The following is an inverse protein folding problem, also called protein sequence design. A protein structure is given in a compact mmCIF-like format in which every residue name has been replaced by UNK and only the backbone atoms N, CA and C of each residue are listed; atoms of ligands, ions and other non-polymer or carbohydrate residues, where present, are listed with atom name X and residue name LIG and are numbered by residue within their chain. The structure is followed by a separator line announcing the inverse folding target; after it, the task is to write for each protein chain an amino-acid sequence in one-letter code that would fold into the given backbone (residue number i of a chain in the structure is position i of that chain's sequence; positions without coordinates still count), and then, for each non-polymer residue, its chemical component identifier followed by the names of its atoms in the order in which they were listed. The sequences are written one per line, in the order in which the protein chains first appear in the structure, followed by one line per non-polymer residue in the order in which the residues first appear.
data_IF_304735592427
#
_entry.id   IF_304735592427
#
_cell.length_a   1.000
_cell.length_b   1.000
_cell.length_c   1.000
_cell.angle_alpha   90.00
_cell.angle_beta   90.00
_cell.angle_gamma   90.00
#
_symmetry.space_group_name_H-M   'P 1'
#
loop_
_entity.id
_entity.type
_entity.pdbx_description
1 polymer ?
#
# COMPACT_ATOMS: atom_id res chain seq x y z
N UNK A 1 -53.92 -29.82 39.16
CA UNK A 1 -52.35 -30.16 38.86
C UNK A 1 -52.03 -29.36 38.08
N UNK A 2 -51.26 -28.29 38.14
CA UNK A 2 -50.90 -27.23 37.27
C UNK A 2 -49.31 -27.23 36.49
N UNK A 3 -49.05 -28.16 35.41
CA UNK A 3 -47.70 -28.51 34.89
C UNK A 3 -47.38 -26.99 34.72
N UNK A 4 -46.15 -27.10 35.58
CA UNK A 4 -45.12 -25.83 34.96
C UNK A 4 -44.24 -26.13 33.53
N UNK A 5 -44.66 -25.15 32.78
CA UNK A 5 -43.18 -25.61 31.39
C UNK A 5 -42.01 -24.66 31.62
N UNK A 6 -40.71 -24.88 32.03
CA UNK A 6 -39.73 -24.16 31.77
C UNK A 6 -39.15 -24.09 31.01
N UNK A 7 -39.22 -22.62 30.17
CA UNK A 7 -38.83 -22.59 28.66
C UNK A 7 -36.95 -22.58 29.11
N UNK A 8 -36.10 -23.38 28.85
CA UNK A 8 -34.46 -22.92 29.04
C UNK A 8 -34.22 -22.19 27.56
N UNK A 9 -34.03 -20.87 27.49
CA UNK A 9 -33.71 -20.05 27.07
C UNK A 9 -32.06 -20.32 26.82
N UNK A 10 -31.72 -20.59 25.55
CA UNK A 10 -30.36 -21.16 25.26
C UNK A 10 -29.71 -19.37 24.62
N UNK A 11 -28.83 -18.70 25.34
CA UNK A 11 -28.20 -17.93 25.12
C UNK A 11 -27.19 -17.99 23.86
N UNK A 12 -27.07 -17.99 22.87
CA UNK A 12 -26.16 -17.94 21.69
C UNK A 12 -25.12 -16.64 21.61
N UNK A 13 -23.89 -17.09 21.79
CA UNK A 13 -23.21 -16.27 22.31
C UNK A 13 -22.44 -15.75 20.74
N UNK A 14 -22.86 -15.35 20.36
CA UNK A 14 -21.90 -14.87 18.68
C UNK A 14 -20.38 -14.05 19.17
N UNK A 15 -19.57 -14.95 19.02
CA UNK A 15 -18.25 -14.12 19.00
C UNK A 15 -17.99 -13.86 17.82
N UNK A 16 -17.77 -12.04 17.90
CA UNK A 16 -17.65 -11.25 17.07
C UNK A 16 -16.37 -11.47 16.90
N UNK A 17 -15.63 -12.36 15.92
CA UNK A 17 -14.22 -11.96 15.49
C UNK A 17 -13.62 -10.97 15.09
N UNK A 18 -12.89 -9.75 15.67
CA UNK A 18 -12.15 -8.91 15.48
C UNK A 18 -11.54 -9.11 14.29
N UNK A 19 -11.82 -8.69 12.83
CA UNK A 19 -10.30 -8.81 12.02
C UNK A 19 -9.39 -7.81 12.55
N UNK A 20 -8.55 -8.15 13.02
CA UNK A 20 -7.18 -7.20 13.28
C UNK A 20 -6.71 -6.88 11.70
N UNK A 21 -6.62 -4.97 11.02
CA UNK A 21 -5.86 -5.24 9.73
C UNK A 21 -4.69 -5.27 10.12
N UNK A 22 -4.10 -6.47 9.08
CA UNK A 22 -3.00 -6.61 9.48
C UNK A 22 -1.64 -5.73 8.96
N UNK A 23 -0.78 -5.07 9.23
CA UNK A 23 0.13 -4.16 8.80
C UNK A 23 1.26 -5.05 7.78
N UNK A 24 1.55 -4.40 6.81
CA UNK A 24 2.57 -4.60 6.14
C UNK A 24 4.20 -4.34 7.17
N UNK A 25 4.90 -5.75 6.80
CA UNK A 25 6.42 -5.70 7.63
C UNK A 25 6.68 -4.35 7.08
N UNK A 26 7.76 -3.70 8.12
CA UNK A 26 8.65 -2.69 7.32
C UNK A 26 9.51 -2.75 6.99
N UNK A 27 10.35 -2.14 5.74
CA UNK A 27 11.35 -3.00 4.72
C UNK A 27 12.80 -2.95 5.78
N UNK A 28 13.65 -3.70 5.41
CA UNK A 28 15.20 -3.83 6.39
C UNK A 28 15.99 -2.27 5.61
N UNK A 29 15.85 -1.34 6.63
CA UNK A 29 16.70 0.07 6.25
C UNK A 29 18.04 -0.31 5.59
N UNK A 30 18.43 0.60 4.45
CA UNK A 30 19.53 0.77 3.14
C UNK A 30 18.91 1.70 1.80
N UNK A 31 19.59 1.05 1.21
CA UNK A 31 19.35 1.14 -0.46
C UNK A 31 18.35 0.27 -0.83
N UNK A 32 17.05 0.77 -1.53
CA UNK A 32 16.34 -0.18 -2.21
C UNK A 32 16.58 0.15 -3.47
N UNK A 33 16.19 -0.66 -4.75
CA UNK A 33 16.40 -0.33 -5.75
C UNK A 33 14.76 -0.89 -6.47
N UNK A 34 14.16 -0.39 -7.11
CA UNK A 34 12.14 -0.14 -7.18
C UNK A 34 12.41 -0.19 -8.74
N UNK A 35 11.93 -1.07 -9.07
CA UNK A 35 11.80 -1.23 -10.39
C UNK A 35 9.80 -1.49 -11.30
N UNK A 36 9.36 -0.49 -11.76
CA UNK A 36 8.11 -0.67 -12.35
C UNK A 36 8.22 -1.54 -13.80
N UNK A 37 7.52 -1.81 -13.65
CA UNK A 37 6.59 -2.55 -14.73
C UNK A 37 5.57 -1.95 -14.98
N UNK A 38 4.83 -1.88 -16.24
CA UNK A 38 3.34 -1.39 -16.68
C UNK A 38 2.60 -2.51 -17.52
N UNK A 39 2.17 -3.39 -17.26
CA UNK A 39 1.19 -4.41 -18.51
C UNK A 39 1.04 -3.89 -19.45
N UNK A 40 1.10 -4.57 -20.85
CA UNK A 40 0.49 -3.75 -21.94
C UNK A 40 1.23 -2.20 -22.36
N UNK A 41 2.22 -2.07 -21.74
CA UNK A 41 3.15 -0.90 -22.27
C UNK A 41 4.12 -0.59 -22.80
N UNK A 42 4.81 -0.51 -23.78
CA UNK A 42 5.50 0.06 -24.69
C UNK A 42 6.63 0.85 -23.98
N UNK A 43 6.81 1.85 -22.82
CA UNK A 43 7.30 2.34 -22.12
C UNK A 43 8.23 1.35 -21.14
N UNK A 44 9.26 2.11 -21.40
CA UNK A 44 10.71 1.46 -20.59
C UNK A 44 10.40 0.96 -18.79
N UNK A 45 11.30 0.05 -18.63
CA UNK A 45 10.67 -0.11 -17.16
C UNK A 45 11.60 1.20 -16.38
N UNK A 46 10.65 1.72 -15.33
CA UNK A 46 11.22 2.79 -14.24
C UNK A 46 12.17 2.08 -13.35
N UNK A 47 13.27 2.64 -13.30
CA UNK A 47 13.88 2.19 -12.09
C UNK A 47 14.64 3.59 -11.12
N UNK A 48 13.96 3.22 -9.90
CA UNK A 48 14.26 4.45 -9.14
C UNK A 48 14.80 3.79 -8.05
N UNK A 49 15.47 4.57 -7.14
CA UNK A 49 16.72 4.10 -6.03
C UNK A 49 16.00 4.81 -4.45
N UNK A 50 15.53 4.03 -3.71
CA UNK A 50 15.24 5.00 -2.36
C UNK A 50 15.97 4.58 -0.84
N UNK A 51 16.39 5.98 -0.57
CA UNK A 51 17.47 5.42 0.35
C UNK A 51 16.41 5.59 1.98
N UNK A 52 15.50 4.27 2.71
CA UNK A 52 15.04 4.65 3.91
C UNK A 52 15.95 3.90 4.69
N UNK A 53 15.30 4.01 6.56
CA UNK A 53 15.32 3.35 7.48
C UNK A 53 13.45 3.35 8.53
N UNK A 54 13.69 2.67 9.26
CA UNK A 54 12.47 2.01 9.38
C UNK A 54 11.46 3.08 9.89
N UNK A 55 11.92 4.60 10.66
CA UNK A 55 11.19 5.78 10.71
C UNK A 55 10.84 6.37 9.19
N UNK A 56 11.20 6.58 8.51
CA UNK A 56 11.04 6.71 7.00
C UNK A 56 10.03 6.30 6.46
N UNK A 57 10.28 4.46 6.34
CA UNK A 57 9.40 3.75 5.95
C UNK A 57 7.86 3.64 6.64
N UNK A 58 8.16 3.64 7.55
CA UNK A 58 6.75 3.55 8.91
C UNK A 58 5.91 5.17 7.95
N UNK A 59 7.02 6.15 7.88
CA UNK A 59 6.19 7.23 7.83
C UNK A 59 5.43 6.83 6.17
N UNK A 60 6.30 6.58 5.40
CA UNK A 60 5.68 6.36 3.89
C UNK A 60 4.41 6.03 3.77
N UNK A 61 4.21 4.70 4.83
CA UNK A 61 2.92 3.79 5.10
C UNK A 61 2.29 4.86 5.53
N UNK A 62 2.45 5.73 7.02
CA UNK A 62 1.67 6.78 7.34
C UNK A 62 0.68 7.62 6.53
N UNK A 63 1.68 8.01 5.53
CA UNK A 63 0.89 9.26 4.61
C UNK A 63 -0.01 8.74 3.84
N UNK A 64 0.26 7.21 3.45
CA UNK A 64 -1.32 6.78 2.38
C UNK A 64 -2.34 6.49 3.35
N UNK A 65 -2.22 6.29 4.48
CA UNK A 65 -3.42 5.88 5.43
C UNK A 65 -4.25 7.00 5.44
N UNK A 66 -3.84 8.07 5.38
CA UNK A 66 -5.29 9.32 5.97
C UNK A 66 -6.11 9.37 4.51
N UNK A 67 -5.49 9.31 3.22
CA UNK A 67 -5.95 9.59 1.99
C UNK A 67 -6.85 8.21 1.87
N UNK A 68 -6.52 6.94 2.16
CA UNK A 68 -7.63 5.69 2.40
C UNK A 68 -8.19 5.74 3.04
N UNK A 69 -8.31 6.36 4.47
CA UNK A 69 -9.30 6.27 5.09
C UNK A 69 -9.86 7.47 4.67
N UNK A 70 -9.84 8.30 4.00
CA UNK A 70 -10.96 9.24 3.82
C UNK A 70 -12.03 8.88 2.32
N UNK A 71 -11.00 8.41 1.25
CA UNK A 71 -11.53 8.40 0.55
C UNK A 71 -11.83 7.07 -0.29
N UNK A 72 -11.35 5.76 0.87
CA UNK A 72 -11.46 4.19 0.33
C UNK A 72 -12.58 3.71 1.17
N UNK A 73 -13.83 2.92 1.11
CA UNK A 73 -15.05 2.20 1.73
C UNK A 73 -14.69 0.70 2.34
N UNK A 74 -13.33 0.45 1.54
CA UNK A 74 -12.82 -0.83 1.59
C UNK A 74 -11.07 -0.97 1.72
N UNK A 75 -10.12 -1.42 3.12
CA UNK A 75 -8.80 -1.19 2.61
C UNK A 75 -8.49 -2.29 3.38
N UNK A 76 -8.22 -3.76 3.29
CA UNK A 76 -8.18 -4.68 3.91
C UNK A 76 -6.88 -5.16 3.89
N UNK A 77 -5.88 -5.47 4.27
CA UNK A 77 -4.83 -6.15 3.72
C UNK A 77 -5.12 -7.85 4.70
N UNK A 78 -4.65 -8.63 4.40
CA UNK A 78 -5.01 -9.97 4.44
C UNK A 78 -3.53 -10.62 4.54
N UNK A 79 -2.86 -11.60 5.48
CA UNK A 79 -1.68 -12.44 5.33
C UNK A 79 -1.94 -13.58 4.99
N UNK A 80 -0.85 -13.72 3.94
CA UNK A 80 -0.59 -15.72 3.11
C UNK A 80 0.15 -16.06 3.35
N UNK A 81 0.44 -17.45 2.83
CA UNK A 81 1.14 -18.31 3.19
C UNK A 81 2.39 -17.83 2.35
N UNK A 82 2.13 -17.25 1.29
CA UNK A 82 3.46 -16.73 0.72
C UNK A 82 3.78 -15.11 0.64
N UNK A 83 3.11 -14.57 1.44
CA UNK A 83 3.08 -12.88 1.49
C UNK A 83 1.81 -12.06 2.01
N UNK A 84 1.61 -11.20 1.44
CA UNK A 84 -0.38 -10.38 1.78
C UNK A 84 -0.57 -10.34 0.57
N UNK A 85 -2.23 -9.83 0.60
CA UNK A 85 -2.92 -9.34 -0.16
C UNK A 85 -3.89 -7.66 0.27
N UNK A 86 -3.70 -7.05 -0.73
CA UNK A 86 -4.72 -5.80 -0.48
C UNK A 86 -5.51 -5.80 -1.34
N UNK A 87 -6.33 -5.26 -0.82
CA UNK A 87 -8.15 -5.22 -1.57
C UNK A 87 -8.12 -3.95 -1.39
N UNK A 88 -8.61 -2.89 -2.21
CA UNK A 88 -8.85 -1.34 -1.67
C UNK A 88 -10.42 -1.01 -2.81
N UNK A 89 -11.19 -0.47 -2.54
CA UNK A 89 -12.63 0.47 -3.26
C UNK A 89 -12.39 1.84 -2.78
N UNK A 90 -11.79 2.65 -3.30
CA UNK A 90 -11.70 4.02 -3.09
C UNK A 90 -12.29 4.89 -3.81
N UNK A 91 -12.80 6.13 -3.85
CA UNK A 91 -14.02 6.70 -4.79
C UNK A 91 -13.15 8.36 -4.55
N UNK A 92 -12.96 8.77 -5.93
CA UNK A 92 -11.74 9.77 -6.55
C UNK A 92 -12.49 10.94 -6.89
N UNK A 93 -13.12 12.33 -6.75
CA UNK A 93 -13.80 13.07 -8.41
C UNK A 93 -14.95 12.35 -8.65
N UNK A 94 -15.76 11.40 -7.67
CA UNK A 94 -16.72 10.83 -8.10
C UNK A 94 -16.63 9.52 -9.17
N UNK A 95 -15.40 9.13 -9.27
CA UNK A 95 -14.88 7.92 -9.48
C UNK A 95 -14.35 6.90 -9.08
N UNK A 96 -15.31 5.70 -8.72
CA UNK A 96 -14.52 4.46 -8.25
C UNK A 96 -13.66 3.61 -8.84
N UNK A 97 -12.44 3.59 -7.72
CA UNK A 97 -11.18 2.77 -8.42
C UNK A 97 -11.26 1.51 -7.14
N UNK A 98 -11.16 0.09 -7.73
CA UNK A 98 -11.13 -1.03 -7.54
C UNK A 98 -9.77 -1.27 -7.43
N UNK A 99 -8.68 -1.68 -6.42
CA UNK A 99 -7.44 -1.88 -6.83
C UNK A 99 -7.25 -3.70 -5.85
N UNK A 100 -6.92 -4.28 -6.23
CA UNK A 100 -5.90 -5.81 -5.94
C UNK A 100 -4.21 -5.87 -5.45
N UNK A 101 -3.70 -6.23 -4.86
CA UNK A 101 -1.92 -6.17 -4.49
C UNK A 101 -2.07 -7.09 -3.77
N UNK A 102 -1.06 -7.85 -4.82
CA UNK A 102 -0.40 -9.24 -4.16
C UNK A 102 0.96 -8.93 -4.01
N UNK A 103 1.55 -9.46 -2.67
CA UNK A 103 2.90 -9.08 -2.50
C UNK A 103 3.95 -10.73 -1.74
N UNK A 104 4.69 -10.63 -2.45
CA UNK A 104 5.87 -11.86 -2.34
C UNK A 104 6.83 -11.76 -2.09
N UNK A 105 7.48 -12.32 -1.22
CA UNK A 105 8.96 -12.43 -0.94
C UNK A 105 9.15 -11.77 0.50
N UNK A 106 10.58 -11.02 0.81
CA UNK A 106 11.21 -10.61 1.90
C UNK A 106 11.55 -9.51 1.89
N UNK A 107 11.08 -8.65 2.68
CA UNK A 107 10.99 -7.29 2.89
C UNK A 107 12.50 -6.88 3.92
N UNK A 108 13.09 -8.18 3.87
CA UNK A 108 14.89 -7.37 4.73
C UNK A 108 15.85 -7.53 2.96
N UNK A 109 15.20 -8.60 1.84
CA UNK A 109 16.54 -8.88 0.93
C UNK A 109 15.74 -8.33 -0.72
N UNK A 110 14.35 -8.98 -0.46
CA UNK A 110 13.94 -8.59 -2.19
C UNK A 110 12.31 -8.92 -1.86
N UNK A 111 11.55 -8.28 -2.50
CA UNK A 111 9.94 -8.65 -2.81
C UNK A 111 9.77 -8.01 -4.07
N UNK A 112 8.11 -8.62 -4.16
CA UNK A 112 7.30 -8.62 -5.36
C UNK A 112 6.02 -7.94 -5.08
N UNK A 113 5.71 -6.76 -5.54
CA UNK A 113 4.15 -6.36 -5.69
C UNK A 113 3.65 -5.98 -6.78
N UNK A 114 2.46 -6.90 -7.20
CA UNK A 114 1.67 -6.75 -8.42
C UNK A 114 0.24 -6.10 -8.28
N UNK A 115 0.26 -4.88 -8.58
CA UNK A 115 -1.15 -3.92 -8.80
C UNK A 115 -2.14 -4.18 -9.79
N UNK A 116 -2.70 -4.61 -9.37
CA UNK A 116 -3.72 -5.32 -10.48
C UNK A 116 -5.44 -3.25 -9.95
N UNK A 117 -5.69 -2.86 -11.19
CA UNK A 117 -6.54 -1.42 -10.69
C UNK A 117 -7.80 -1.56 -11.56
N UNK A 118 -8.46 -1.15 -11.84
CA UNK A 118 -10.08 -1.34 -12.45
C UNK A 118 -10.65 0.47 -11.98
N UNK A 119 -11.24 0.97 -12.79
CA UNK A 119 -11.88 1.94 -12.79
C UNK A 119 -13.55 2.30 -13.59
N UNK A 120 -14.71 2.67 -12.54
CA UNK A 120 -15.75 2.86 -13.44
C UNK A 120 -16.17 3.85 -14.33
N UNK A 121 -14.86 4.77 -14.26
CA UNK A 121 -15.28 6.00 -15.28
C UNK A 121 -13.75 6.18 -15.92
N UNK A 122 -12.82 5.53 -16.76
CA UNK A 122 -11.62 5.64 -17.32
C UNK A 122 -11.93 6.51 -18.06
N UNK A 123 -10.48 7.03 -18.65
CA UNK A 123 -10.35 8.82 -19.61
C UNK A 123 -10.30 8.08 -20.93
N UNK A 124 -10.79 8.83 -22.00
CA UNK A 124 -11.14 8.40 -23.72
C UNK A 124 -9.69 7.49 -23.51
N UNK A 125 -9.92 6.60 -24.04
CA UNK A 125 -8.82 5.97 -24.96
C UNK A 125 -7.58 5.28 -23.88
N UNK A 126 -8.17 5.48 -22.54
CA UNK A 126 -7.35 4.31 -21.49
C UNK A 126 -8.21 3.23 -21.32
N UNK A 127 -6.88 2.33 -20.98
CA UNK A 127 -8.36 0.97 -20.32
C UNK A 127 -8.64 1.09 -19.26
N UNK A 128 -9.94 0.87 -18.80
CA UNK A 128 -10.86 0.40 -17.83
C UNK A 128 -9.53 -0.11 -16.49
N UNK A 129 -8.86 -1.51 -16.88
CA UNK A 129 -8.19 -2.09 -15.62
C UNK A 129 -6.41 -2.22 -16.38
N UNK A 130 -5.65 -1.69 -15.28
CA UNK A 130 -4.39 -1.71 -15.72
C UNK A 130 -3.75 -2.71 -14.39
N UNK A 131 -2.71 -2.98 -15.07
CA UNK A 131 -1.57 -3.79 -13.96
C UNK A 131 -0.15 -3.17 -13.82
N UNK A 132 0.30 -2.77 -12.58
CA UNK A 132 1.56 -3.20 -12.49
C UNK A 132 2.33 -3.72 -11.44
N UNK A 133 3.27 -4.01 -11.52
CA UNK A 133 4.30 -5.11 -11.12
C UNK A 133 5.69 -3.84 -10.21
N UNK A 134 5.71 -3.77 -9.07
CA UNK A 134 6.75 -3.72 -8.82
C UNK A 134 8.05 -4.72 -8.43
N UNK A 135 9.11 -4.43 -8.37
CA UNK A 135 10.09 -5.58 -8.25
C UNK A 135 11.48 -4.61 -7.19
N UNK A 136 11.40 -4.76 -5.66
CA UNK A 136 11.92 -3.98 -4.85
C UNK A 136 13.47 -5.26 -4.70
N UNK A 137 14.23 -4.36 -4.74
CA UNK A 137 16.05 -5.21 -3.98
C UNK A 137 16.62 -4.49 -3.45
N UNK A 138 16.73 -4.76 -1.92
CA UNK A 138 17.55 -4.39 -1.56
C UNK A 138 19.15 -4.64 -1.88
N UNK A 139 19.80 -3.22 -1.90
CA UNK A 139 21.13 -3.42 -2.26
C UNK A 139 22.73 -2.69 -1.23
N UNK A 140 22.15 -2.77 -0.18
CA UNK A 140 23.06 -2.32 1.27
C UNK A 140 22.68 -1.21 1.96
N UNK A 141 23.92 -0.31 2.16
CA UNK A 141 23.61 0.80 2.93
C UNK A 141 23.55 1.87 2.02
N UNK A 142 22.61 2.94 2.15
CA UNK A 142 22.71 3.73 1.66
C UNK A 142 23.73 4.68 1.19
N UNK A 143 23.95 5.37 0.08
CA UNK A 143 25.26 5.82 -0.53
C UNK A 143 25.38 7.19 0.39
N UNK A 144 26.45 7.31 0.33
CA UNK A 144 27.60 8.23 1.50
C UNK A 144 26.64 9.96 1.57
N UNK A 145 26.39 10.32 0.14
CA UNK A 145 25.58 11.53 -0.50
C UNK A 145 23.84 11.00 -0.30
N UNK A 146 23.64 10.20 0.62
CA UNK A 146 22.20 9.84 0.30
C UNK A 146 21.50 9.71 2.09
N UNK A 147 20.56 10.54 2.37
CA UNK A 147 19.55 10.35 4.22
C UNK A 147 18.40 9.57 3.59
N UNK A 148 17.76 9.05 4.86
CA UNK A 148 16.85 8.11 4.95
C UNK A 148 16.12 9.69 4.54
N UNK A 149 15.02 8.37 3.50
CA UNK A 149 13.68 9.65 2.73
C UNK A 149 14.11 9.68 1.54
N UNK A 150 15.34 9.86 0.74
CA UNK A 150 15.87 10.30 -0.66
C UNK A 150 15.47 8.95 -1.50
N UNK A 151 14.43 9.68 -2.20
CA UNK A 151 14.33 8.77 -3.57
C UNK A 151 14.88 9.39 -4.52
N UNK A 152 15.92 8.31 -5.71
CA UNK A 152 16.39 8.76 -6.98
C UNK A 152 15.90 8.41 -7.98
N UNK A 153 15.02 8.99 -8.88
CA UNK A 153 14.09 9.15 -10.12
C UNK A 153 15.22 8.73 -11.48
N UNK A 154 15.04 8.13 -12.05
CA UNK A 154 15.63 7.90 -13.57
C UNK A 154 16.22 9.52 -13.68
N UNK A 155 17.59 9.42 -14.37
CA UNK A 155 17.77 11.04 -14.91
C UNK A 155 18.73 11.62 -13.43
N UNK A 156 18.35 10.59 -12.20
CA UNK A 156 19.46 11.76 -11.11
C UNK A 156 18.46 12.74 -10.36
N UNK A 157 17.29 12.88 -11.13
CA UNK A 157 16.36 13.80 -9.62
C UNK A 157 16.42 13.20 -8.45
N UNK A 158 16.33 13.92 -7.30
CA UNK A 158 16.27 13.89 -6.08
C UNK A 158 15.37 14.37 -5.55
N UNK A 159 14.27 13.74 -4.25
CA UNK A 159 13.50 14.33 -3.51
C UNK A 159 13.51 13.40 -2.20
N UNK A 160 13.46 13.74 -1.25
CA UNK A 160 13.11 13.47 0.31
C UNK A 160 11.97 13.65 0.78
N UNK A 161 11.12 12.64 1.38
CA UNK A 161 9.87 12.50 1.71
C UNK A 161 9.63 13.65 2.57
N UNK A 162 10.49 13.76 3.64
CA UNK A 162 10.49 14.76 4.98
C UNK A 162 10.31 16.18 4.38
N UNK A 163 11.12 16.44 3.19
CA UNK A 163 10.79 17.59 3.02
C UNK A 163 9.44 17.94 2.29
N UNK A 164 8.84 16.57 1.47
CA UNK A 164 7.49 17.11 0.77
C UNK A 164 6.61 17.18 2.01
N UNK A 165 6.51 16.33 3.23
CA UNK A 165 5.73 17.18 4.15
C UNK A 165 5.72 18.04 4.99
N UNK A 166 7.06 18.86 4.67
CA UNK A 166 6.91 20.19 5.06
C UNK A 166 6.59 21.15 4.32
N UNK A 167 6.31 20.93 2.18
CA UNK A 167 5.56 21.74 1.77
C UNK A 167 4.36 21.44 1.97
N UNK A 168 3.45 20.45 2.22
CA UNK A 168 2.71 20.13 2.62
C UNK A 168 1.94 20.80 3.76
N UNK A 169 2.57 21.05 4.89
CA UNK A 169 2.47 21.71 6.08
C UNK A 169 2.59 23.71 5.87
N UNK A 170 2.92 23.97 4.35
CA UNK A 170 2.56 25.23 3.40
C UNK A 170 1.92 25.20 3.04
N UNK A 171 1.01 24.29 2.46
CA UNK A 171 0.03 25.02 1.43
C UNK A 171 -1.57 25.21 2.47
N UNK A 172 -2.46 26.02 2.12
CA UNK A 172 -3.15 26.65 2.74
C UNK A 172 -4.23 25.07 2.52
N UNK A 173 -4.89 25.03 4.20
CA UNK A 173 -6.08 24.04 4.05
C UNK A 173 -7.06 24.64 3.56
N UNK A 174 -7.63 23.98 2.00
CA UNK A 174 -8.53 24.14 1.60
C UNK A 174 -9.71 23.48 2.32
#
# INVERSE_FOLDING_TARGET
MMRLRVMTWAALCAVATTANAVELPTRKAGLWELKMLRAGSTAPEVTMQHCTDEATDKQMTANLSPMAKQNCARNDTTQTATGYVTESVCSFGGSTMTSHAEITGDFNSAYEMKVTSGTDRPAPNTPAENSVTLHAKWLGACAADQRPGDIVMPGGFRMNIKDMEKLKGLLPKQ
#
